data_IF_037248029150
#
_entry.id   IF_037248029150
#
_cell.length_a   1.000
_cell.length_b   1.000
_cell.length_c   1.000
_cell.angle_alpha   90.00
_cell.angle_beta   90.00
_cell.angle_gamma   90.00
#
_symmetry.space_group_name_H-M   'P 1'
#
loop_
_entity.id
_entity.type
_entity.pdbx_description
1 polymer ?
#
# COMPACT_ATOMS: atom_id res chain seq x y z
N UNK A 1 14.12 22.64 -11.57
CA UNK A 1 13.27 21.19 -11.00
C UNK A 1 13.50 21.83 -10.05
N UNK A 2 12.31 22.10 -9.34
CA UNK A 2 11.74 22.11 -7.58
C UNK A 2 11.38 20.54 -6.96
N UNK A 3 12.55 19.85 -5.83
CA UNK A 3 12.42 18.79 -5.72
C UNK A 3 10.90 18.98 -4.19
N UNK A 4 10.15 18.24 -4.04
CA UNK A 4 9.29 18.33 -2.72
C UNK A 4 10.15 18.08 -1.21
N UNK A 5 11.31 17.82 -1.12
CA UNK A 5 12.10 17.95 -0.06
C UNK A 5 12.94 19.74 -0.13
N UNK A 6 13.18 20.39 -1.14
CA UNK A 6 13.50 21.77 -1.02
C UNK A 6 12.87 22.68 -0.54
N UNK A 7 11.10 22.66 -1.10
CA UNK A 7 9.86 23.22 -0.62
C UNK A 7 9.89 23.10 0.66
N UNK A 8 9.80 21.89 1.27
CA UNK A 8 9.87 21.31 2.56
C UNK A 8 10.57 22.38 3.91
N UNK A 9 12.13 22.16 3.40
CA UNK A 9 13.13 22.73 3.86
C UNK A 9 12.99 24.45 3.40
N UNK A 10 12.65 24.55 2.38
CA UNK A 10 12.83 26.43 2.19
C UNK A 10 11.02 26.73 3.67
N UNK A 11 10.34 26.28 3.82
CA UNK A 11 9.43 26.63 4.23
C UNK A 11 9.52 26.38 6.01
N UNK A 12 10.45 25.40 6.34
CA UNK A 12 11.15 24.98 7.65
C UNK A 12 12.83 26.13 7.74
N UNK A 13 12.65 27.47 6.93
CA UNK A 13 13.99 28.42 7.46
C UNK A 13 15.12 27.66 6.89
N UNK A 14 15.01 26.26 6.59
CA UNK A 14 16.17 25.71 6.96
C UNK A 14 17.29 25.70 5.96
N UNK A 15 16.83 26.63 4.73
CA UNK A 15 17.44 26.66 3.32
C UNK A 15 16.92 28.12 2.35
N UNK A 16 17.63 28.68 1.74
CA UNK A 16 17.36 29.61 0.64
C UNK A 16 16.79 29.09 -0.44
N UNK A 17 15.83 29.52 -1.18
CA UNK A 17 15.64 28.82 -2.60
C UNK A 17 16.34 28.35 -3.68
N UNK A 18 17.81 29.17 -3.88
CA UNK A 18 18.26 29.63 -4.64
C UNK A 18 19.44 28.50 -4.94
N UNK A 19 19.18 27.26 -3.93
CA UNK A 19 20.26 26.48 -3.95
C UNK A 19 19.25 25.04 -3.87
N UNK A 20 18.90 24.34 -4.85
CA UNK A 20 17.67 23.32 -5.17
C UNK A 20 18.56 22.06 -4.54
N UNK A 21 17.88 21.42 -3.63
CA UNK A 21 18.36 20.24 -2.78
C UNK A 21 18.73 18.89 -3.85
N UNK A 22 19.58 19.14 -4.16
CA UNK A 22 20.46 17.79 -5.28
C UNK A 22 20.28 16.40 -4.70
N UNK A 23 19.77 15.42 -5.32
CA UNK A 23 19.64 14.18 -4.82
C UNK A 23 20.48 13.63 -4.45
N UNK A 24 21.88 13.96 -4.41
CA UNK A 24 23.10 13.62 -3.72
C UNK A 24 22.90 13.65 -2.42
N UNK A 25 22.21 14.50 -1.65
CA UNK A 25 21.70 14.31 -0.28
C UNK A 25 20.46 13.04 0.18
N UNK A 26 19.70 12.62 -0.98
CA UNK A 26 18.87 11.41 -0.47
C UNK A 26 19.62 9.96 -1.06
N UNK A 27 20.69 10.35 -1.87
CA UNK A 27 21.58 9.21 -2.74
C UNK A 27 22.06 8.82 -1.24
N UNK A 28 23.15 9.75 -0.36
CA UNK A 28 23.78 9.69 0.73
C UNK A 28 23.14 9.29 1.78
N UNK A 29 21.77 9.60 1.81
CA UNK A 29 20.77 9.03 2.69
C UNK A 29 20.68 7.79 2.68
N UNK A 30 20.49 7.15 1.57
CA UNK A 30 20.30 5.60 1.13
C UNK A 30 21.42 4.87 1.69
N UNK A 31 22.54 5.13 0.86
CA UNK A 31 23.50 4.51 1.20
C UNK A 31 24.07 4.89 2.89
N UNK A 32 23.95 5.37 3.60
CA UNK A 32 24.19 5.74 5.31
C UNK A 32 23.26 4.56 5.91
N UNK A 33 22.06 4.52 5.33
CA UNK A 33 20.80 3.41 5.62
C UNK A 33 20.51 2.16 5.25
N UNK A 34 21.24 1.86 4.45
CA UNK A 34 21.25 0.31 3.25
C UNK A 34 21.02 -0.70 4.15
N UNK A 35 21.96 -0.85 5.08
CA UNK A 35 21.82 -1.78 6.36
C UNK A 35 20.36 -2.00 6.66
N UNK A 36 19.53 -0.79 6.85
CA UNK A 36 18.31 -0.29 7.80
C UNK A 36 16.91 -0.41 6.75
N UNK A 37 17.17 0.18 6.19
CA UNK A 37 15.79 0.40 4.80
C UNK A 37 15.99 -0.20 3.72
N UNK A 38 15.20 -0.50 2.91
CA UNK A 38 15.13 -1.24 1.68
C UNK A 38 13.97 -0.49 0.95
N UNK A 39 14.08 0.03 -0.16
CA UNK A 39 13.16 0.16 -1.61
C UNK A 39 12.23 -0.89 -1.43
N UNK A 40 10.38 -1.20 -1.67
CA UNK A 40 10.00 -2.29 -1.27
C UNK A 40 8.74 -1.59 -2.61
N UNK A 41 8.14 -2.85 -3.35
CA UNK A 41 7.09 -2.12 -3.83
C UNK A 41 5.90 -2.65 -3.57
N UNK A 42 5.07 -1.40 -3.45
CA UNK A 42 3.58 -1.87 -2.40
C UNK A 42 2.66 -2.67 -3.44
N UNK A 43 2.42 -4.01 -2.49
CA UNK A 43 1.55 -5.07 -2.45
C UNK A 43 -0.03 -4.38 -3.00
N UNK A 44 -0.13 -3.93 -4.10
CA UNK A 44 -1.71 -3.75 -4.10
C UNK A 44 -3.05 -4.54 -3.34
N UNK A 45 -2.72 -5.72 -3.02
CA UNK A 45 -3.54 -6.23 -2.05
C UNK A 45 -3.75 -5.87 -0.55
N UNK A 46 -1.83 -5.83 -0.20
CA UNK A 46 -2.14 -4.95 1.93
C UNK A 46 -2.35 -3.52 1.17
N UNK A 47 -2.51 -2.51 0.35
CA UNK A 47 -3.20 -1.20 0.55
C UNK A 47 -4.31 -1.68 0.72
N UNK A 48 -4.91 -2.66 -0.18
CA UNK A 48 -6.60 -2.57 -0.06
C UNK A 48 -7.24 -3.21 1.31
N UNK A 49 -6.47 -3.87 1.73
CA UNK A 49 -6.73 -4.85 2.46
C UNK A 49 -6.57 -3.58 3.81
N UNK A 50 -5.96 -3.08 4.10
CA UNK A 50 -5.79 -1.73 5.14
C UNK A 50 -7.11 -0.61 4.79
N UNK A 51 -7.35 -0.44 3.80
CA UNK A 51 -8.46 0.67 3.23
C UNK A 51 -9.75 -0.20 3.72
N UNK A 52 -10.05 -1.43 3.26
CA UNK A 52 -11.03 -1.87 3.68
C UNK A 52 -11.54 -3.24 4.65
N UNK A 53 -10.52 -3.16 5.42
CA UNK A 53 -10.42 -4.07 6.52
C UNK A 53 -10.76 -3.41 7.81
N UNK A 54 -12.39 -2.28 7.61
CA UNK A 54 -12.63 -1.24 9.11
C UNK A 54 -14.07 -2.42 9.71
N UNK A 55 -14.21 -1.98 11.04
CA UNK A 55 -15.35 -3.19 11.58
C UNK A 55 -16.72 -3.22 10.57
N UNK A 56 -16.86 -1.99 9.82
CA UNK A 56 -18.07 -1.62 9.62
C UNK A 56 -17.83 -2.02 8.21
N UNK A 57 -16.93 -2.48 7.57
CA UNK A 57 -17.09 -2.75 5.95
C UNK A 57 -17.04 -4.30 6.17
N UNK A 58 -16.58 -5.01 7.55
CA UNK A 58 -16.14 -6.54 7.52
C UNK A 58 -17.76 -6.88 8.10
N UNK A 59 -18.14 -6.10 9.28
CA UNK A 59 -19.74 -6.52 9.78
C UNK A 59 -20.68 -6.84 8.84
N UNK A 60 -20.55 -5.65 7.38
CA UNK A 60 -21.55 -5.78 6.41
C UNK A 60 -21.15 -6.62 5.12
N UNK A 61 -19.99 -7.18 4.92
CA UNK A 61 -19.71 -8.24 4.18
C UNK A 61 -20.14 -9.61 5.16
N UNK A 62 -20.05 -9.94 6.22
CA UNK A 62 -21.01 -11.29 6.93
C UNK A 62 -22.42 -10.90 6.83
N UNK A 63 -22.75 -9.93 7.20
CA UNK A 63 -24.12 -9.52 6.87
C UNK A 63 -24.92 -9.91 5.59
N UNK A 64 -24.00 -9.66 4.56
CA UNK A 64 -24.71 -9.80 3.07
C UNK A 64 -24.08 -11.35 2.44
N UNK A 65 -23.33 -11.76 2.83
CA UNK A 65 -23.22 -13.55 2.48
C UNK A 65 -24.09 -14.30 3.74
N UNK A 66 -24.16 -14.06 4.77
CA UNK A 66 -25.69 -14.55 5.58
C UNK A 66 -26.98 -14.84 4.72
N UNK A 67 -27.14 -13.33 4.40
CA UNK A 67 -28.66 -13.11 3.39
C UNK A 67 -28.78 -14.00 1.97
N UNK A 68 -27.09 -14.16 1.69
CA UNK A 68 -27.37 -14.63 0.34
C UNK A 68 -27.27 -15.70 0.37
N UNK A 69 -26.67 -16.73 1.53
CA UNK A 69 -26.78 -17.97 2.08
C UNK A 69 -27.83 -18.75 2.48
N UNK A 70 -28.70 -17.22 2.92
CA UNK A 70 -30.08 -18.13 3.31
C UNK A 70 -30.85 -17.78 1.91
N UNK A 71 -31.01 -17.03 1.00
CA UNK A 71 -31.68 -16.46 -0.23
C UNK A 71 -31.58 -17.71 -1.14
N UNK A 72 -30.31 -18.45 -1.35
CA UNK A 72 -29.91 -19.55 -2.16
C UNK A 72 -29.96 -20.80 -1.40
N UNK A 73 -30.32 -20.88 0.25
CA UNK A 73 -30.68 -22.19 0.60
C UNK A 73 -29.03 -23.32 0.46
N UNK A 74 -28.24 -22.39 1.12
CA UNK A 74 -26.90 -22.89 0.67
C UNK A 74 -26.10 -23.25 2.17
N UNK A 75 -26.91 -23.26 3.11
CA UNK A 75 -26.85 -23.49 4.38
C UNK A 75 -26.04 -24.86 4.84
N UNK A 76 -27.10 -25.61 4.20
CA UNK A 76 -26.65 -27.58 3.99
C UNK A 76 -26.06 -27.75 2.77
N UNK A 77 -25.32 -26.77 2.02
CA UNK A 77 -25.10 -27.35 0.57
C UNK A 77 -24.09 -26.25 0.08
N UNK A 78 -22.60 -26.84 0.60
CA UNK A 78 -21.41 -26.20 0.39
C UNK A 78 -20.80 -26.71 -0.74
N UNK A 79 -21.11 -27.37 -1.40
CA UNK A 79 -20.84 -28.31 -2.46
C UNK A 79 -21.43 -26.90 -3.76
N UNK A 80 -22.53 -26.43 -3.60
CA UNK A 80 -22.57 -25.34 -5.00
C UNK A 80 -22.28 -24.17 -4.52
N UNK A 81 -21.17 -23.58 -3.87
CA UNK A 81 -20.57 -22.33 -3.00
C UNK A 81 -19.03 -22.81 -4.45
N UNK A 82 -19.19 -22.02 -5.51
CA UNK A 82 -17.91 -21.62 -6.45
C UNK A 82 -17.30 -20.37 -6.20
N UNK A 83 -15.74 -20.19 -5.87
CA UNK A 83 -14.85 -19.39 -6.14
C UNK A 83 -14.38 -19.08 -7.34
N UNK A 84 -15.01 -17.64 -7.36
CA UNK A 84 -14.56 -17.06 -8.68
C UNK A 84 -13.69 -16.11 -8.06
N UNK A 85 -12.50 -16.84 -8.43
CA UNK A 85 -11.18 -15.48 -8.41
C UNK A 85 -11.17 -14.71 -9.79
N UNK A 86 -11.30 -13.54 -9.82
CA UNK A 86 -11.08 -12.65 -10.89
C UNK A 86 -9.24 -12.22 -10.71
N UNK A 87 -8.79 -12.70 -11.92
CA UNK A 87 -7.15 -12.14 -12.19
C UNK A 87 -7.66 -10.72 -12.67
N UNK A 88 -7.17 -10.08 -11.32
CA UNK A 88 -7.36 -8.32 -11.55
C UNK A 88 -6.76 -7.85 -11.84
N UNK A 89 -7.12 -7.64 -13.18
CA UNK A 89 -6.65 -6.53 -14.46
C UNK A 89 -6.48 -5.12 -13.61
N UNK A 90 -4.95 -5.16 -12.96
CA UNK A 90 -4.57 -3.76 -12.28
C UNK A 90 -4.93 -2.40 -13.36
N UNK A 91 -5.98 -1.08 -13.36
CA UNK A 91 -5.56 -0.51 -14.23
C UNK A 91 -4.47 0.65 -13.51
N UNK A 92 -4.04 0.20 -12.51
CA UNK A 92 -2.28 0.84 -11.95
C UNK A 92 -1.36 0.44 -12.03
N UNK A 93 -0.56 1.00 -13.24
CA UNK A 93 0.48 0.11 -14.11
C UNK A 93 1.96 0.32 -12.78
N UNK A 94 1.92 0.78 -11.74
CA UNK A 94 2.92 0.93 -10.95
C UNK A 94 2.85 1.99 -10.14
N UNK A 95 2.58 1.65 -8.92
CA UNK A 95 2.57 2.62 -7.62
C UNK A 95 3.58 3.10 -6.96
N UNK A 96 4.20 3.82 -6.83
CA UNK A 96 5.68 4.30 -6.18
C UNK A 96 5.99 3.47 -5.22
N UNK A 97 7.49 3.01 -5.47
CA UNK A 97 8.40 2.13 -4.32
C UNK A 97 8.01 3.30 -2.88
N UNK A 98 7.99 2.37 -1.58
CA UNK A 98 7.27 3.10 -0.09
C UNK A 98 9.35 2.02 0.25
N UNK A 99 9.53 3.07 0.91
CA UNK A 99 10.73 2.80 1.94
C UNK A 99 10.14 2.58 3.01
N UNK A 100 10.86 0.83 3.64
CA UNK A 100 10.51 0.20 4.53
C UNK A 100 11.85 -0.49 5.52
N UNK A 101 11.74 -0.76 6.37
CA UNK A 101 13.17 -1.86 7.50
C UNK A 101 13.10 -2.91 6.39
N UNK A 102 14.19 -3.36 6.38
CA UNK A 102 15.30 -4.31 5.33
C UNK A 102 14.65 -5.75 5.86
N UNK A 103 14.10 -5.80 6.96
CA UNK A 103 13.84 -7.18 7.29
C UNK A 103 12.40 -7.55 6.72
N UNK A 104 11.26 -6.28 6.22
CA UNK A 104 9.95 -6.67 5.86
C UNK A 104 10.29 -7.30 4.53
N UNK A 105 11.38 -6.65 3.66
CA UNK A 105 11.56 -7.16 1.73
C UNK A 105 11.50 -8.86 2.25
N UNK A 106 11.53 -9.56 3.38
CA UNK A 106 11.42 -10.99 2.93
C UNK A 106 9.84 -11.67 3.30
N UNK A 107 9.17 -10.90 3.74
CA UNK A 107 7.79 -11.04 4.08
C UNK A 107 6.97 -10.97 2.72
N UNK A 108 6.82 -10.32 2.09
CA UNK A 108 6.45 -10.13 0.62
C UNK A 108 6.65 -11.45 -0.16
#
# INVERSE_FOLDING_TARGET
MQTLGGELAHHLGKRDSDKPLSNCWLYRFFTRWESRISTLKPSALESNRAKYSTPEVVEQFFYNLEAAVAEYGLQERPDFIFNLDEIGISPEHRPPNIIAPVHERHRQ
#
